data_IF_559984782056
#
_entry.id   IF_559984782056
#
_cell.length_a   1.000
_cell.length_b   1.000
_cell.length_c   1.000
_cell.angle_alpha   90.00
_cell.angle_beta   90.00
_cell.angle_gamma   90.00
#
_symmetry.space_group_name_H-M   'P 1'
#
loop_
_entity.id
_entity.type
_entity.pdbx_description
1 polymer ?
#
# COMPACT_ATOMS: atom_id res chain seq x y z
N UNK A 1 -23.68 -18.14 25.89
CA UNK A 1 -22.48 -16.62 25.75
C UNK A 1 -21.42 -17.89 25.40
N UNK A 2 -20.84 -18.94 25.69
CA UNK A 2 -19.83 -19.67 24.85
C UNK A 2 -20.03 -20.34 23.38
N UNK A 3 -21.33 -20.59 23.05
CA UNK A 3 -21.42 -20.59 21.46
C UNK A 3 -20.93 -19.78 20.10
N UNK A 4 -21.16 -18.23 20.91
CA UNK A 4 -21.07 -16.84 20.19
C UNK A 4 -19.33 -16.94 19.37
N UNK A 5 -18.69 -16.97 20.79
CA UNK A 5 -17.32 -16.64 20.73
C UNK A 5 -16.58 -18.08 19.60
N UNK A 6 -17.26 -18.69 19.95
CA UNK A 6 -16.34 -20.43 19.14
C UNK A 6 -17.02 -20.05 17.27
N UNK A 7 -18.27 -19.11 17.30
CA UNK A 7 -18.93 -19.58 15.77
C UNK A 7 -17.81 -18.55 15.40
N UNK A 8 -17.23 -17.32 15.90
CA UNK A 8 -16.34 -16.20 15.42
C UNK A 8 -15.14 -17.09 15.24
N UNK A 9 -14.59 -17.29 16.33
CA UNK A 9 -13.36 -18.00 15.85
C UNK A 9 -13.32 -19.18 14.95
N UNK A 10 -14.44 -19.67 14.46
CA UNK A 10 -14.33 -20.61 13.29
C UNK A 10 -14.48 -20.16 11.94
N UNK A 11 -15.08 -18.88 11.98
CA UNK A 11 -15.48 -18.29 10.97
C UNK A 11 -13.91 -17.85 10.05
N UNK A 12 -13.13 -16.99 11.30
CA UNK A 12 -11.72 -16.18 10.90
C UNK A 12 -10.77 -17.56 10.38
N UNK A 13 -10.66 -18.84 11.01
CA UNK A 13 -10.01 -19.69 10.67
C UNK A 13 -10.64 -20.28 9.23
N UNK A 14 -11.85 -20.29 9.15
CA UNK A 14 -12.34 -20.49 7.48
C UNK A 14 -11.90 -19.72 6.34
N UNK A 15 -11.93 -18.73 6.79
CA UNK A 15 -11.28 -17.15 6.30
C UNK A 15 -9.82 -17.34 5.47
N UNK A 16 -9.14 -17.71 7.10
CA UNK A 16 -7.45 -17.51 6.31
C UNK A 16 -7.06 -19.33 5.51
N UNK A 17 -8.11 -20.13 5.98
CA UNK A 17 -8.05 -21.28 5.35
C UNK A 17 -8.09 -21.01 3.56
N UNK A 18 -9.03 -20.71 3.39
CA UNK A 18 -9.19 -20.23 1.77
C UNK A 18 -8.94 -19.16 1.32
N UNK A 19 -8.08 -18.26 1.94
CA UNK A 19 -7.10 -16.98 1.40
C UNK A 19 -6.14 -18.06 1.08
N UNK A 20 -5.43 -18.77 2.10
CA UNK A 20 -3.85 -19.31 2.31
C UNK A 20 -3.97 -20.36 1.25
N UNK A 21 -5.34 -20.97 0.66
CA UNK A 21 -5.14 -22.26 -0.88
C UNK A 21 -5.36 -20.81 -1.83
N UNK A 22 -6.34 -19.94 -2.03
CA UNK A 22 -6.15 -19.33 -2.74
C UNK A 22 -4.44 -18.43 -3.27
N UNK A 23 -4.03 -18.24 -1.98
CA UNK A 23 -2.52 -17.40 -2.39
C UNK A 23 -1.45 -18.77 -2.84
N UNK A 24 -2.13 -20.08 -2.56
CA UNK A 24 -1.05 -21.39 -3.02
C UNK A 24 -1.48 -20.99 -4.60
N UNK A 25 -2.40 -21.59 -5.33
CA UNK A 25 -2.81 -21.39 -6.70
C UNK A 25 -2.65 -19.92 -7.06
N UNK A 26 -2.41 -18.97 -7.26
CA UNK A 26 -1.97 -17.85 -7.68
C UNK A 26 -0.10 -18.18 -7.70
N UNK A 27 0.58 -18.41 -6.64
CA UNK A 27 2.34 -18.68 -6.55
C UNK A 27 2.41 -19.98 -7.73
N UNK A 28 1.43 -21.09 -7.88
CA UNK A 28 1.55 -22.12 -8.71
C UNK A 28 1.36 -21.96 -9.75
N UNK A 29 0.01 -20.62 -9.77
CA UNK A 29 -0.22 -20.67 -11.04
C UNK A 29 0.92 -19.61 -12.41
N UNK A 30 1.78 -18.52 -11.05
CA UNK A 30 2.70 -17.55 -11.23
C UNK A 30 3.48 -18.59 -11.86
N UNK A 31 4.35 -19.41 -11.25
CA UNK A 31 5.50 -20.35 -11.91
C UNK A 31 5.31 -21.14 -12.92
N UNK A 32 3.95 -21.73 -13.06
CA UNK A 32 3.35 -22.46 -14.11
C UNK A 32 2.92 -21.84 -15.64
N UNK A 33 2.70 -19.85 -15.35
CA UNK A 33 3.14 -18.75 -16.50
C UNK A 33 4.11 -18.40 -16.83
N UNK A 34 5.34 -18.77 -16.25
CA UNK A 34 6.35 -18.17 -16.27
C UNK A 34 7.35 -19.38 -17.05
N UNK A 35 7.34 -20.29 -16.92
CA UNK A 35 7.04 -21.73 -17.86
C UNK A 35 6.47 -22.17 -18.85
N UNK A 36 5.10 -21.75 -19.01
CA UNK A 36 4.62 -22.37 -19.88
C UNK A 36 3.16 -21.03 -20.81
N UNK A 37 3.94 -19.90 -20.24
CA UNK A 37 2.73 -18.55 -20.68
C UNK A 37 1.49 -19.01 -20.91
N UNK A 38 1.10 -19.98 -19.86
CA UNK A 38 -0.63 -19.99 -19.81
C UNK A 38 -0.82 -19.74 -18.37
N UNK A 39 -2.18 -18.67 -18.77
CA UNK A 39 -2.51 -17.72 -17.32
C UNK A 39 -3.63 -17.82 -16.39
N UNK A 40 -4.38 -19.13 -16.67
CA UNK A 40 -5.39 -19.60 -16.60
C UNK A 40 -5.42 -19.65 -14.75
N UNK A 41 -4.20 -20.52 -14.92
CA UNK A 41 -4.11 -20.96 -12.89
C UNK A 41 -3.81 -19.80 -12.05
N UNK A 42 -3.00 -18.67 -12.61
CA UNK A 42 -2.62 -17.32 -11.90
C UNK A 42 -3.91 -16.82 -11.80
N UNK A 43 -4.68 -16.53 -12.76
CA UNK A 43 -6.32 -15.78 -12.89
C UNK A 43 -6.94 -16.24 -11.77
N UNK A 44 -7.19 -17.20 -11.95
CA UNK A 44 -8.23 -17.78 -11.35
C UNK A 44 -7.51 -18.13 -9.76
N UNK A 45 -6.72 -18.14 -9.53
CA UNK A 45 -6.15 -18.07 -8.14
C UNK A 45 -5.95 -16.71 -7.65
N UNK A 46 -5.96 -15.82 -8.33
CA UNK A 46 -6.10 -14.27 -7.96
C UNK A 46 -7.81 -13.83 -8.14
N UNK A 47 -8.06 -14.44 -8.75
CA UNK A 47 -9.69 -13.97 -8.61
C UNK A 47 -10.22 -14.36 -7.33
N UNK A 48 -9.52 -15.33 -6.88
CA UNK A 48 -10.48 -16.44 -5.89
C UNK A 48 -9.41 -15.65 -4.39
N UNK A 49 -8.77 -15.48 -4.54
CA UNK A 49 -7.49 -14.23 -3.19
C UNK A 49 -8.71 -13.02 -3.18
N UNK A 50 -8.66 -12.19 -4.18
CA UNK A 50 -9.50 -11.20 -4.09
C UNK A 50 -11.03 -11.41 -3.82
N UNK A 51 -11.82 -12.43 -3.81
CA UNK A 51 -12.48 -12.68 -3.33
C UNK A 51 -12.97 -12.84 -2.03
N UNK A 52 -11.77 -13.61 -1.86
CA UNK A 52 -11.45 -13.96 -0.41
C UNK A 52 -11.31 -12.97 1.22
N UNK A 53 -10.92 -12.08 0.41
CA UNK A 53 -10.35 -10.73 1.04
C UNK A 53 -11.38 -9.94 1.00
N UNK A 54 -11.88 -9.93 0.09
CA UNK A 54 -13.69 -9.58 0.17
C UNK A 54 -14.15 -9.89 1.26
N UNK A 55 -14.85 -10.70 1.19
CA UNK A 55 -15.39 -11.62 2.24
C UNK A 55 -15.17 -11.51 3.33
N UNK A 56 -13.51 -11.32 4.08
CA UNK A 56 -13.41 -11.31 5.26
C UNK A 56 -13.07 -10.12 5.60
N UNK A 57 -13.26 -9.07 4.55
CA UNK A 57 -13.64 -7.52 4.99
C UNK A 57 -14.65 -6.97 5.30
N UNK A 58 -15.70 -7.63 4.70
CA UNK A 58 -17.13 -7.36 4.93
C UNK A 58 -17.29 -8.01 6.00
N UNK A 59 -17.24 -9.14 6.24
CA UNK A 59 -17.32 -9.72 7.72
C UNK A 59 -16.96 -9.01 8.96
N UNK A 60 -15.87 -8.38 9.07
CA UNK A 60 -14.95 -7.65 9.87
C UNK A 60 -15.67 -6.35 10.53
N UNK A 61 -16.44 -5.74 8.89
CA UNK A 61 -16.82 -4.64 8.82
C UNK A 61 -18.63 -4.90 9.72
N UNK A 62 -19.08 -6.05 9.37
CA UNK A 62 -20.11 -5.99 9.61
C UNK A 62 -20.38 -6.99 10.91
N UNK A 63 -18.92 -7.18 11.48
CA UNK A 63 -18.97 -7.29 12.88
C UNK A 63 -19.01 -6.10 14.03
N UNK A 64 -18.42 -5.18 13.30
CA UNK A 64 -17.98 -4.02 13.89
C UNK A 64 -19.70 -3.36 13.54
N UNK A 65 -20.23 -3.38 12.39
CA UNK A 65 -21.40 -1.64 12.37
C UNK A 65 -22.40 -2.60 12.91
N UNK A 66 -22.72 -4.20 12.90
CA UNK A 66 -24.07 -4.42 12.92
C UNK A 66 -24.08 -5.56 14.60
N UNK A 67 -22.66 -5.73 14.69
CA UNK A 67 -22.84 -7.20 15.67
C UNK A 67 -22.00 -6.74 17.02
N UNK A 68 -21.44 -5.70 16.73
CA UNK A 68 -21.32 -4.78 18.22
C UNK A 68 -19.92 -5.86 18.98
N UNK A 69 -19.18 -6.64 18.34
CA UNK A 69 -18.17 -7.55 18.47
C UNK A 69 -16.83 -6.12 19.02
N UNK A 70 -16.64 -5.40 18.05
CA UNK A 70 -15.33 -4.83 18.31
C UNK A 70 -15.54 -4.04 19.70
N UNK A 71 -15.50 -4.48 20.68
CA UNK A 71 -15.06 -4.04 22.13
C UNK A 71 -13.71 -3.48 22.24
N UNK A 72 -13.74 -2.61 23.45
CA UNK A 72 -12.55 -2.00 23.72
C UNK A 72 -11.51 -2.72 23.32
N UNK A 73 -11.37 -3.75 24.60
CA UNK A 73 -10.07 -4.80 24.01
C UNK A 73 -9.87 -5.19 22.81
N UNK A 74 -11.12 -5.38 22.21
CA UNK A 74 -10.56 -5.76 20.34
C UNK A 74 -10.24 -5.03 19.42
N UNK A 75 -10.41 -3.54 19.85
CA UNK A 75 -10.11 -2.57 19.31
C UNK A 75 -8.40 -2.21 19.31
N UNK A 76 -8.14 -2.88 20.64
CA UNK A 76 -7.13 -2.07 21.44
C UNK A 76 -5.69 -3.43 20.11
N UNK A 77 -6.60 -4.79 19.83
CA UNK A 77 -5.96 -6.06 19.02
C UNK A 77 -5.56 -5.36 18.12
N UNK A 78 -6.66 -4.34 17.09
CA UNK A 78 -6.85 -4.38 15.99
C UNK A 78 -5.84 -3.25 15.74
N UNK A 79 -5.19 -2.11 17.07
CA UNK A 79 -4.55 -1.32 16.33
C UNK A 79 -2.73 -1.75 16.66
N UNK A 80 -2.75 -2.56 17.84
CA UNK A 80 -1.30 -3.57 17.87
C UNK A 80 -1.24 -4.34 16.57
N UNK A 81 -2.32 -5.08 15.58
CA UNK A 81 -2.53 -5.82 14.56
C UNK A 81 -1.95 -4.80 13.57
N UNK A 82 -2.32 -3.88 13.36
CA UNK A 82 -1.92 -2.80 11.93
C UNK A 82 -0.18 -2.35 12.40
N UNK A 83 -0.61 -1.95 13.63
CA UNK A 83 1.15 -1.41 14.18
C UNK A 83 2.28 -2.27 13.35
N UNK A 84 2.10 -3.94 14.01
CA UNK A 84 2.63 -5.01 13.75
C UNK A 84 2.79 -5.17 11.92
N UNK A 85 1.33 -5.06 11.06
CA UNK A 85 1.93 -5.20 10.05
C UNK A 85 1.98 -3.94 9.03
N UNK A 86 1.93 -2.66 9.76
CA UNK A 86 2.87 -1.46 9.22
C UNK A 86 4.70 -2.10 9.38
N UNK A 87 4.91 -2.60 10.48
CA UNK A 87 6.18 -3.01 11.20
C UNK A 87 6.99 -4.27 9.96
N UNK A 88 6.03 -5.07 9.20
CA UNK A 88 6.56 -5.70 8.31
C UNK A 88 6.56 -5.12 6.68
N UNK A 89 5.63 -4.21 6.80
CA UNK A 89 5.65 -3.68 5.22
C UNK A 89 6.95 -2.62 5.06
N UNK A 90 7.68 -1.99 6.32
CA UNK A 90 8.72 -1.58 6.60
C UNK A 90 9.81 -2.45 6.35
N UNK A 91 10.15 -3.23 6.82
CA UNK A 91 11.15 -4.27 6.66
C UNK A 91 10.84 -5.04 5.17
N UNK A 92 9.63 -5.26 4.59
CA UNK A 92 9.56 -5.56 2.95
C UNK A 92 10.63 -4.11 2.21
N UNK A 93 10.32 -3.07 2.86
CA UNK A 93 11.04 -1.73 2.33
C UNK A 93 12.62 -1.64 2.18
N UNK A 94 12.79 -2.10 3.41
CA UNK A 94 14.33 -2.01 4.08
C UNK A 94 15.21 -3.35 3.11
N UNK A 95 14.03 -4.77 2.75
CA UNK A 95 15.07 -5.18 1.98
C UNK A 95 15.17 -4.43 0.23
N UNK A 96 14.30 -3.73 -0.27
CA UNK A 96 14.24 -3.03 -1.22
C UNK A 96 15.62 -2.15 -1.67
N UNK A 97 15.68 -1.36 -0.40
CA UNK A 97 16.46 -0.41 -0.02
C UNK A 97 18.40 -0.85 -0.03
N UNK A 98 18.08 -2.01 0.72
CA UNK A 98 19.48 -2.66 1.14
C UNK A 98 19.75 -2.86 -0.28
N UNK A 99 19.38 -3.68 -1.70
CA UNK A 99 19.17 -4.33 -2.63
C UNK A 99 20.08 -2.57 -3.45
N UNK A 100 19.48 -1.69 -3.40
CA UNK A 100 19.60 -0.69 -4.40
C UNK A 100 20.53 0.34 -3.33
N UNK A 101 21.09 -0.08 -2.04
CA UNK A 101 22.16 0.23 -1.69
C UNK A 101 23.44 -0.52 -2.00
N UNK A 102 23.49 -1.68 -2.02
CA UNK A 102 24.82 -2.80 -2.39
C UNK A 102 24.98 -2.53 -3.47
N UNK A 103 24.11 -2.26 -4.62
CA UNK A 103 23.95 -2.56 -6.05
C UNK A 103 25.30 -0.55 -6.21
N UNK A 104 24.17 0.63 -5.35
CA UNK A 104 25.22 1.78 -5.68
C UNK A 104 26.30 1.48 -4.77
N UNK A 105 26.95 1.47 -3.61
CA UNK A 105 27.94 1.82 -2.88
C UNK A 105 28.82 0.84 -3.03
N UNK A 106 28.49 -0.55 -3.97
CA UNK A 106 29.37 -1.36 -4.61
C UNK A 106 29.33 -1.93 -6.02
N UNK A 107 29.11 -0.56 -6.61
CA UNK A 107 29.01 -1.29 -8.38
C UNK A 107 29.79 -1.79 -8.88
N UNK A 108 29.37 -3.14 -9.23
CA UNK A 108 30.04 -4.28 -9.54
C UNK A 108 30.90 -3.69 -11.67
N UNK A 109 32.21 -4.26 -11.33
CA UNK A 109 32.98 -3.49 -12.42
C UNK A 109 32.05 -4.34 -14.09
N UNK A 110 30.81 -4.92 -14.32
CA UNK A 110 29.92 -5.28 -15.09
C UNK A 110 29.20 -3.81 -15.35
N UNK A 111 29.11 -3.09 -14.67
CA UNK A 111 28.33 -1.80 -14.71
C UNK A 111 29.45 -1.14 -14.88
N UNK A 112 30.60 -1.08 -15.13
CA UNK A 112 31.46 -0.28 -15.31
C UNK A 112 32.09 0.56 -14.01
N UNK A 113 31.96 -0.10 -13.07
CA UNK A 113 32.15 0.31 -11.62
C UNK A 113 32.10 1.75 -10.96
N UNK A 114 30.96 2.63 -11.88
CA UNK A 114 30.11 3.74 -11.46
C UNK A 114 28.56 3.31 -11.05
N UNK A 115 27.91 4.53 -10.27
CA UNK A 115 26.74 4.61 -10.00
C UNK A 115 26.32 6.13 -10.19
N UNK A 116 25.54 6.43 -11.30
CA UNK A 116 24.45 5.69 -11.94
C UNK A 116 25.40 5.21 -12.95
N UNK A 117 25.11 3.82 -13.48
CA UNK A 117 25.79 3.45 -14.82
C UNK A 117 25.98 4.82 -16.17
N UNK A 118 26.89 4.82 -16.90
CA UNK A 118 27.15 6.14 -17.45
C UNK A 118 26.58 5.83 -18.77
N UNK A 119 25.53 4.53 -19.24
CA UNK A 119 24.99 4.82 -20.34
C UNK A 119 23.41 5.34 -19.99
N UNK A 120 22.62 5.60 -18.69
CA UNK A 120 21.84 5.72 -18.34
C UNK A 120 21.12 7.07 -17.93
N UNK A 121 20.36 7.38 -18.90
CA UNK A 121 20.15 9.27 -18.29
C UNK A 121 19.11 8.50 -17.63
N UNK A 122 19.54 9.26 -16.01
CA UNK A 122 18.42 9.51 -14.74
C UNK A 122 17.94 10.44 -14.97
N UNK A 123 16.47 9.96 -13.93
CA UNK A 123 15.37 11.79 -13.88
C UNK A 123 15.79 12.56 -13.26
N UNK A 124 15.32 13.86 -14.00
CA UNK A 124 16.22 15.20 -13.02
C UNK A 124 15.21 15.32 -11.08
N UNK A 125 15.68 15.25 -10.13
CA UNK A 125 15.05 14.77 -8.69
C UNK A 125 14.14 16.19 -8.63
N UNK A 126 14.17 17.55 -9.76
CA UNK A 126 13.94 18.43 -9.42
C UNK A 126 12.42 18.88 -10.48
N UNK A 127 11.44 18.62 -11.40
CA UNK A 127 11.04 18.21 -12.04
C UNK A 127 9.87 17.09 -11.76
N UNK A 128 9.66 16.19 -12.01
CA UNK A 128 8.05 15.65 -12.05
C UNK A 128 8.17 14.91 -10.40
N UNK A 129 9.47 14.22 -10.31
CA UNK A 129 9.66 13.54 -8.37
C UNK A 129 9.64 14.41 -7.78
N UNK A 130 9.79 16.08 -7.87
CA UNK A 130 9.52 16.96 -6.89
C UNK A 130 8.06 17.26 -6.37
N UNK A 131 7.34 17.61 -7.77
CA UNK A 131 5.78 17.27 -8.02
C UNK A 131 4.95 16.32 -7.10
N UNK A 132 5.71 15.12 -7.74
CA UNK A 132 4.95 14.00 -6.65
C UNK A 132 5.35 14.53 -5.29
N UNK A 133 6.41 14.44 -5.04
CA UNK A 133 6.23 14.21 -3.30
C UNK A 133 5.97 15.42 -2.91
N UNK A 134 5.46 16.63 -3.51
CA UNK A 134 4.53 17.93 -2.98
C UNK A 134 3.21 17.14 -2.61
N UNK A 135 2.98 16.75 -4.16
CA UNK A 135 1.23 16.27 -3.82
C UNK A 135 1.09 15.06 -2.92
N UNK A 136 2.06 14.31 -2.63
CA UNK A 136 1.94 12.96 -1.38
C UNK A 136 1.99 13.28 -0.07
N UNK A 137 2.82 14.26 -0.03
CA UNK A 137 2.73 15.25 1.73
C UNK A 137 1.78 16.04 1.66
N UNK A 138 1.14 17.04 0.67
CA UNK A 138 -0.08 17.56 0.54
C UNK A 138 -1.20 16.69 1.22
N UNK A 139 -0.94 15.39 0.13
CA UNK A 139 -2.37 14.11 0.44
C UNK A 139 -2.38 13.88 2.23
N UNK A 140 -0.91 14.01 2.86
CA UNK A 140 -0.92 13.39 3.95
C UNK A 140 -1.37 14.48 5.03
N UNK A 141 -1.34 15.56 4.67
CA UNK A 141 -1.99 16.70 5.82
C UNK A 141 -3.27 16.75 5.63
N UNK A 142 -4.05 16.79 3.92
CA UNK A 142 -5.57 16.29 4.24
C UNK A 142 -5.94 15.25 4.86
N UNK A 143 -5.53 13.80 5.05
CA UNK A 143 -5.89 12.89 5.87
C UNK A 143 -5.73 13.14 6.93
N UNK A 144 -4.86 14.05 7.75
CA UNK A 144 -4.57 14.68 9.43
C UNK A 144 -5.84 15.06 9.56
N UNK A 145 -6.20 16.35 8.40
CA UNK A 145 -7.14 17.23 8.86
C UNK A 145 -8.53 16.74 8.90
N UNK A 146 -8.53 15.08 8.00
CA UNK A 146 -10.13 14.64 8.30
C UNK A 146 -9.71 13.91 9.37
N UNK A 147 -8.88 13.62 10.40
CA UNK A 147 -8.89 12.94 11.11
C UNK A 147 -9.40 13.82 12.16
N UNK A 148 -8.62 15.04 12.27
CA UNK A 148 -9.21 15.90 13.15
C UNK A 148 -10.27 16.48 13.09
N UNK A 149 -11.03 16.66 12.01
CA UNK A 149 -12.52 16.75 11.77
C UNK A 149 -13.64 15.80 12.07
N UNK A 150 -13.12 14.80 12.10
CA UNK A 150 -13.86 13.52 12.63
C UNK A 150 -13.68 13.32 14.16
N UNK A 151 -12.73 13.93 15.36
CA UNK A 151 -12.22 13.65 16.32
C UNK A 151 -13.54 14.97 16.76
N UNK A 152 -13.52 15.97 16.12
CA UNK A 152 -14.36 17.42 16.22
C UNK A 152 -15.97 17.07 15.94
N UNK A 153 -16.20 15.89 15.35
CA UNK A 153 -17.37 16.01 15.05
C UNK A 153 -18.00 16.96 14.18
N UNK A 154 -16.79 17.52 13.30
CA UNK A 154 -17.26 17.89 11.83
C UNK A 154 -16.92 17.05 10.39
N UNK A 155 -18.40 16.57 10.57
CA UNK A 155 -18.88 15.33 9.29
C UNK A 155 -18.43 16.23 8.00
N UNK A 156 -18.14 17.45 7.78
CA UNK A 156 -18.30 18.21 6.62
C UNK A 156 -16.46 18.06 5.96
N UNK A 157 -16.33 18.56 7.34
CA UNK A 157 -14.40 18.57 7.39
C UNK A 157 -13.61 17.06 7.07
N UNK A 158 -14.06 16.33 7.70
CA UNK A 158 -13.94 14.67 7.65
C UNK A 158 -14.05 14.43 5.81
N UNK A 159 -15.62 14.40 5.63
CA UNK A 159 -15.29 13.94 4.54
C UNK A 159 -15.31 15.18 3.29
N UNK A 160 -14.59 16.20 3.02
CA UNK A 160 -13.80 17.09 2.41
C UNK A 160 -12.24 16.65 2.47
N UNK A 161 -11.57 16.55 3.71
CA UNK A 161 -10.57 15.65 3.51
C UNK A 161 -10.19 14.84 3.18
N UNK A 162 -10.79 13.54 3.33
CA UNK A 162 -11.02 12.45 2.67
C UNK A 162 -11.07 12.34 1.37
N UNK A 163 -12.03 13.35 0.44
CA UNK A 163 -12.50 13.67 -0.90
C UNK A 163 -10.85 14.00 -1.58
N UNK A 164 -10.50 14.89 -0.77
CA UNK A 164 -8.94 15.66 -1.73
C UNK A 164 -8.01 14.78 -1.30
N UNK A 165 -7.68 13.47 -0.31
CA UNK A 165 -6.61 12.58 0.06
C UNK A 165 -6.78 11.92 -0.97
N UNK A 166 -8.14 11.35 -1.20
CA UNK A 166 -8.05 10.55 -2.13
C UNK A 166 -7.94 11.22 -3.93
N UNK A 167 -8.57 12.55 -4.19
CA UNK A 167 -8.43 12.73 -5.04
C UNK A 167 -6.17 12.82 -5.35
N UNK A 168 -5.72 13.19 -4.90
CA UNK A 168 -4.47 13.68 -4.80
C UNK A 168 -3.68 12.52 -4.78
N UNK A 169 -3.63 11.24 -3.76
CA UNK A 169 -3.39 9.73 -4.01
C UNK A 169 -3.41 9.58 -5.86
N UNK A 170 -4.73 9.68 -6.40
CA UNK A 170 -4.89 9.52 -7.89
C UNK A 170 -3.93 9.96 -8.40
N UNK A 171 -3.99 11.24 -8.41
CA UNK A 171 -3.19 12.51 -9.11
C UNK A 171 -1.90 12.08 -9.16
N UNK A 172 -1.21 11.50 -7.87
CA UNK A 172 0.19 11.00 -7.75
C UNK A 172 0.25 9.85 -8.87
N UNK A 173 -0.56 9.11 -8.56
CA UNK A 173 -0.40 7.54 -9.69
C UNK A 173 -0.41 7.68 -10.66
N UNK A 174 -1.20 9.03 -11.38
CA UNK A 174 -1.04 9.61 -12.55
C UNK A 174 0.09 10.27 -13.30
N UNK A 175 0.65 10.61 -12.26
CA UNK A 175 2.09 10.97 -12.12
C UNK A 175 3.20 10.39 -12.57
N UNK A 176 2.91 9.32 -11.21
CA UNK A 176 4.03 8.38 -11.90
C UNK A 176 3.71 7.24 -12.73
N UNK A 177 3.36 6.59 -13.00
CA UNK A 177 2.28 6.78 -14.65
C UNK A 177 3.18 7.03 -15.78
N UNK A 178 2.51 8.34 -15.97
CA UNK A 178 3.16 9.68 -16.85
C UNK A 178 4.85 9.37 -16.75
N UNK A 179 5.74 9.29 -15.61
CA UNK A 179 7.03 8.97 -15.67
C UNK A 179 7.82 7.90 -16.00
N UNK A 180 6.66 6.93 -15.49
CA UNK A 180 7.28 5.72 -16.07
C UNK A 180 7.35 5.54 -17.76
N UNK A 181 6.51 6.06 -18.73
CA UNK A 181 6.30 6.15 -19.49
C UNK A 181 7.41 6.99 -20.30
N UNK A 182 8.22 7.75 -19.89
CA UNK A 182 9.13 8.84 -19.99
C UNK A 182 10.31 8.41 -19.55
N UNK A 183 10.16 7.48 -19.53
CA UNK A 183 11.62 6.77 -18.65
C UNK A 183 12.68 6.34 -19.97
N UNK A 184 14.24 7.08 -19.68
CA UNK A 184 14.90 6.57 -20.68
C UNK A 184 15.43 5.06 -20.33
N UNK A 185 15.05 4.19 -19.30
CA UNK A 185 15.74 2.86 -18.74
C UNK A 185 14.85 1.78 -18.70
N UNK A 186 14.54 0.86 -19.02
CA UNK A 186 13.91 -0.41 -19.12
C UNK A 186 14.02 -1.00 -17.77
N UNK A 187 13.07 -1.80 -17.29
CA UNK A 187 13.26 -2.45 -15.86
C UNK A 187 14.35 -3.85 -15.95
N UNK A 188 14.43 -4.37 -17.46
CA UNK A 188 15.46 -5.38 -17.59
C UNK A 188 16.71 -4.87 -18.44
N UNK A 189 17.79 -5.38 -18.01
CA UNK A 189 18.80 -4.95 -18.88
C UNK A 189 20.33 -4.28 -17.59
N UNK A 190 19.59 -3.77 -16.72
CA UNK A 190 20.47 -2.94 -16.37
C UNK A 190 19.92 -2.84 -14.66
N UNK A 191 21.10 -2.77 -13.55
CA UNK A 191 20.28 -3.05 -12.20
C UNK A 191 19.98 -2.04 -11.71
N UNK A 192 20.42 -1.14 -12.31
CA UNK A 192 19.96 0.25 -12.13
C UNK A 192 18.33 0.41 -12.24
N UNK A 193 17.65 -0.32 -13.65
CA UNK A 193 16.77 0.01 -13.67
C UNK A 193 15.73 -1.20 -13.22
N UNK A 194 16.28 -2.08 -12.53
CA UNK A 194 15.80 -3.51 -11.52
C UNK A 194 15.89 -2.27 -10.57
N UNK A 195 16.66 -2.33 -10.40
CA UNK A 195 16.32 -1.81 -8.07
C UNK A 195 15.36 -0.49 -8.33
N UNK A 196 15.53 0.44 -9.45
CA UNK A 196 14.23 1.61 -9.25
C UNK A 196 13.01 1.00 -9.34
N UNK A 197 12.67 0.42 -10.51
CA UNK A 197 11.38 0.03 -10.45
C UNK A 197 10.89 -0.89 -9.95
N UNK A 198 11.37 -1.81 -9.07
CA UNK A 198 11.38 -2.40 -7.67
C UNK A 198 10.68 -2.00 -7.01
N UNK A 199 11.57 -1.00 -6.45
CA UNK A 199 11.66 -0.02 -4.98
C UNK A 199 10.33 0.93 -5.15
N UNK A 200 10.38 1.88 -6.46
CA UNK A 200 8.73 2.54 -6.66
C UNK A 200 7.65 1.91 -7.14
N UNK A 201 8.01 0.95 -7.74
CA UNK A 201 6.49 0.31 -8.66
C UNK A 201 5.96 -0.42 -7.29
N UNK A 202 6.51 -1.18 -6.31
CA UNK A 202 6.02 -1.46 -4.73
C UNK A 202 5.61 -0.14 -4.29
N UNK A 203 6.37 0.41 -4.05
CA UNK A 203 5.82 1.88 -3.30
C UNK A 203 4.48 2.62 -4.24
N UNK A 204 4.50 2.27 -5.50
CA UNK A 204 3.09 2.71 -6.41
C UNK A 204 2.36 2.00 -5.91
N UNK A 205 2.50 0.59 -5.92
CA UNK A 205 1.38 -0.27 -5.63
C UNK A 205 0.76 0.13 -4.31
N UNK A 206 1.65 -0.02 -3.47
CA UNK A 206 1.31 0.60 -1.96
C UNK A 206 0.18 1.75 -2.30
N UNK A 207 0.72 2.76 -2.76
CA UNK A 207 -0.33 4.38 -2.96
C UNK A 207 -1.78 3.16 -3.19
N UNK A 208 -1.48 2.91 -4.26
CA UNK A 208 -3.06 2.48 -5.08
C UNK A 208 -3.39 1.39 -4.05
N UNK A 209 -3.29 0.58 -3.29
CA UNK A 209 -4.16 0.40 -2.29
C UNK A 209 -4.38 0.93 -1.01
N UNK A 210 -3.42 2.22 -0.69
CA UNK A 210 -3.77 3.10 0.29
C UNK A 210 -4.58 4.02 -0.18
N UNK A 211 -5.12 4.09 -1.34
CA UNK A 211 -6.22 5.28 -2.13
C UNK A 211 -7.42 4.59 -2.33
N UNK A 212 -7.57 3.06 -2.31
CA UNK A 212 -8.27 2.44 -2.70
C UNK A 212 -9.13 2.08 -1.07
N UNK A 213 -8.03 1.97 -0.08
CA UNK A 213 -8.56 1.96 1.65
C UNK A 213 -9.02 2.88 1.91
N UNK A 214 -8.57 4.22 1.63
CA UNK A 214 -9.22 5.80 1.22
C UNK A 214 -10.41 6.01 1.18
N UNK A 215 -10.54 5.29 -0.14
CA UNK A 215 -11.86 5.67 -0.77
C UNK A 215 -12.76 4.52 -0.35
N UNK A 216 -12.32 3.33 0.44
CA UNK A 216 -13.58 2.76 1.10
C UNK A 216 -13.92 3.02 2.27
N UNK A 217 -12.86 4.32 2.96
CA UNK A 217 -13.29 5.06 4.47
C UNK A 217 -14.26 6.01 3.99
N UNK A 218 -13.73 6.76 2.83
CA UNK A 218 -15.07 7.56 2.18
C UNK A 218 -16.55 7.59 2.47
N UNK A 219 -16.38 6.23 1.38
CA UNK A 219 -18.08 5.27 0.84
C UNK A 219 -18.31 5.28 2.92
N UNK A 220 -17.64 4.66 3.63
CA UNK A 220 -17.97 4.15 4.68
C UNK A 220 -18.80 5.56 5.62
N UNK A 221 -17.65 6.45 5.42
CA UNK A 221 -17.83 7.71 6.19
C UNK A 221 -19.43 8.56 5.87
N UNK A 222 -19.38 8.38 4.12
CA UNK A 222 -20.56 8.86 3.84
C UNK A 222 -22.01 8.10 4.44
N UNK A 223 -21.83 6.42 4.35
CA UNK A 223 -22.65 5.84 5.39
C UNK A 223 -22.86 6.64 6.78
N UNK A 224 -22.64 7.25 7.24
CA UNK A 224 -22.27 7.23 8.61
C UNK A 224 -21.46 6.24 9.57
N UNK A 225 -20.91 5.18 9.44
CA UNK A 225 -20.12 4.02 10.33
C UNK A 225 -19.07 4.61 10.74
N UNK A 226 -18.14 5.80 11.01
CA UNK A 226 -17.19 6.46 11.41
C UNK A 226 -17.97 7.84 12.87
N UNK A 227 -17.64 7.53 13.87
CA UNK A 227 -17.64 8.68 14.51
C UNK A 227 -16.58 8.62 15.14
N UNK A 228 -16.83 9.64 16.53
CA UNK A 228 -15.42 10.01 17.14
C UNK A 228 -14.85 8.54 18.20
N UNK A 229 -15.69 7.74 18.40
CA UNK A 229 -15.47 6.97 19.56
C UNK A 229 -15.14 5.10 18.70
N UNK A 230 -15.44 5.14 17.67
CA UNK A 230 -15.86 4.25 16.91
C UNK A 230 -15.07 4.39 15.33
N UNK A 231 -14.29 4.52 14.94
CA UNK A 231 -13.61 5.14 13.80
C UNK A 231 -12.02 4.09 13.30
N UNK A 232 -11.94 3.08 14.18
CA UNK A 232 -10.65 2.02 13.57
C UNK A 232 -10.16 2.02 12.42
N UNK A 233 -11.09 1.88 11.76
CA UNK A 233 -11.21 1.44 9.94
C UNK A 233 -10.17 2.69 9.36
N UNK A 234 -11.13 3.82 9.51
CA UNK A 234 -10.68 5.07 9.38
C UNK A 234 -8.94 5.30 9.69
N UNK A 235 -8.46 5.60 10.72
CA UNK A 235 -7.55 4.88 11.80
C UNK A 235 -6.23 4.55 11.18
N UNK A 236 -6.74 3.13 10.75
CA UNK A 236 -5.79 2.14 10.35
C UNK A 236 -5.59 2.60 8.73
N UNK A 237 -6.42 3.19 8.58
CA UNK A 237 -6.26 3.62 6.62
C UNK A 237 -5.13 4.99 6.70
N UNK A 238 -5.19 6.23 7.63
CA UNK A 238 -4.53 7.31 8.15
C UNK A 238 -3.05 6.71 8.40
N UNK A 239 -2.82 5.62 9.53
CA UNK A 239 -1.39 5.11 9.72
C UNK A 239 -0.68 4.44 8.39
N UNK A 240 -1.40 3.75 7.23
CA UNK A 240 -0.63 3.31 6.22
C UNK A 240 -0.68 4.18 5.55
N UNK A 241 -1.63 5.47 5.44
CA UNK A 241 -1.18 6.72 4.63
C UNK A 241 -0.19 7.17 4.48
N UNK A 242 0.08 7.13 6.31
CA UNK A 242 1.69 8.02 6.25
C UNK A 242 2.59 7.24 5.95
N UNK A 243 2.55 5.92 6.31
CA UNK A 243 3.71 4.70 6.11
C UNK A 243 4.16 5.26 4.83
N UNK A 244 3.38 5.22 3.89
CA UNK A 244 3.34 5.37 2.65
C UNK A 244 4.16 6.56 2.32
N UNK A 245 3.46 7.84 2.58
CA UNK A 245 4.18 8.75 2.63
C UNK A 245 5.80 9.19 3.05
N UNK A 246 6.32 7.94 4.00
CA UNK A 246 7.17 7.98 4.65
C UNK A 246 8.03 7.41 3.69
N UNK A 247 8.10 6.23 3.28
CA UNK A 247 8.38 5.56 2.35
C UNK A 247 8.52 6.22 1.04
N UNK A 248 7.66 7.14 0.60
CA UNK A 248 8.23 7.99 -0.39
C UNK A 248 9.29 9.00 -0.51
N UNK A 249 9.48 9.97 1.11
CA UNK A 249 10.23 10.63 1.12
C UNK A 249 11.39 9.66 1.14
N UNK A 250 11.78 8.79 1.84
CA UNK A 250 13.02 7.79 1.77
C UNK A 250 13.42 7.61 0.29
N UNK A 251 12.74 6.90 -0.33
CA UNK A 251 12.64 6.69 -1.72
C UNK A 251 13.27 8.09 -2.96
N UNK A 252 12.61 9.33 -2.97
CA UNK A 252 13.09 10.22 -2.90
C UNK A 252 14.14 11.30 -2.83
N UNK A 253 14.85 10.88 -1.57
CA UNK A 253 15.88 11.76 -1.16
C UNK A 253 17.07 10.47 -1.76
N UNK A 254 16.99 8.57 -1.62
CA UNK A 254 17.91 7.94 -1.62
C UNK A 254 18.05 7.56 -3.16
N UNK A 255 16.66 7.56 -3.88
CA UNK A 255 17.10 6.65 -5.24
C UNK A 255 16.71 7.92 -6.68
N UNK A 256 16.32 9.24 -6.13
CA UNK A 256 16.20 10.49 -7.20
C UNK A 256 17.62 11.54 -6.99
N UNK A 257 17.19 11.82 -5.37
CA UNK A 257 18.17 13.07 -4.94
C UNK A 257 19.51 12.47 -4.83
N UNK A 258 20.03 11.47 -4.29
CA UNK A 258 21.03 10.85 -4.34
C UNK A 258 21.94 9.93 -5.35
N UNK A 259 21.19 8.95 -5.93
CA UNK A 259 20.97 8.41 -6.56
C UNK A 259 21.06 9.07 -8.56
N UNK A 260 20.99 10.06 -8.47
CA UNK A 260 21.21 11.49 -9.81
C UNK A 260 22.55 11.41 -10.04
#
# INVERSE_FOLDING_TARGET
IYTRKIVGSVRCVQETVYTSFATLITAVGSVYYFHSKVMWAMLLGFALLIYGAYMWFRDVVNEAEHQGHHTPVVQIHHRYGMTLFIASEVMFFVAWFWAYFDASLYPSAFVGGVWPPKDIEVFNPWDIPLINTLVLLLSGTTVTWAHHSLLEDDRKGFIQGLWATVLLGFFFTLLQIYEYQHASFDFSGHIYGATFYMATGFHGFHVVIGTIFLAVCLWRGKLGHFNKDHHFGFEAAAWYWHFVDVVWLFLFAAIYVWGS
#
